data_IF_845340805897
#
_entry.id   IF_845340805897
#
_cell.length_a   1.000
_cell.length_b   1.000
_cell.length_c   1.000
_cell.angle_alpha   90.00
_cell.angle_beta   90.00
_cell.angle_gamma   90.00
#
_symmetry.space_group_name_H-M   'P 1'
#
loop_
_entity.id
_entity.type
_entity.pdbx_description
1 polymer ?
#
# COMPACT_ATOMS: atom_id res chain seq x y z
N UNK A 1 -15.64 14.66 -7.73
CA UNK A 1 -15.77 13.84 -6.93
C UNK A 1 -14.53 13.51 -6.01
N UNK A 2 -14.68 13.15 -4.48
CA UNK A 2 -13.62 12.68 -4.15
C UNK A 2 -13.82 11.29 -4.62
N UNK A 3 -12.46 11.10 -4.73
CA UNK A 3 -11.92 9.44 -4.60
C UNK A 3 -10.90 9.02 -3.24
N UNK A 4 -10.64 7.75 -2.53
CA UNK A 4 -9.98 7.23 -2.09
C UNK A 4 -8.60 6.64 -2.99
N UNK A 5 -7.55 7.24 -3.06
CA UNK A 5 -6.17 6.23 -3.83
C UNK A 5 -5.20 5.62 -3.03
N UNK A 6 -4.70 4.52 -3.05
CA UNK A 6 -3.23 4.45 -2.31
C UNK A 6 -2.45 4.72 -3.67
N UNK A 7 -1.39 5.53 -2.35
CA UNK A 7 -0.17 5.94 -2.99
C UNK A 7 1.49 5.01 -2.44
N UNK A 8 0.85 3.74 -2.61
CA UNK A 8 2.11 2.94 -2.13
C UNK A 8 3.00 2.62 -3.07
N UNK A 9 3.07 3.01 -4.27
CA UNK A 9 4.24 3.13 -5.23
C UNK A 9 5.51 4.34 -5.23
N UNK A 10 4.73 5.19 -4.67
CA UNK A 10 5.82 6.27 -4.33
C UNK A 10 6.23 5.98 -2.98
N UNK A 11 5.48 5.97 -2.43
CA UNK A 11 6.21 5.57 -0.87
C UNK A 11 6.83 4.30 -0.98
N UNK A 12 7.06 3.24 -1.61
CA UNK A 12 8.25 2.33 -1.55
C UNK A 12 8.87 2.61 -2.53
N UNK A 13 9.16 3.48 -3.55
CA UNK A 13 10.16 4.00 -4.24
C UNK A 13 10.81 4.88 -3.89
N UNK A 14 10.47 6.48 -2.52
CA UNK A 14 10.72 6.70 -2.15
C UNK A 14 11.81 6.33 -1.03
N UNK A 15 11.35 5.15 -0.11
CA UNK A 15 12.16 4.68 1.07
C UNK A 15 13.03 3.72 0.47
N UNK A 16 13.27 3.21 -1.19
CA UNK A 16 14.14 2.05 -1.42
C UNK A 16 13.52 0.73 -0.94
N UNK A 17 11.99 0.47 -0.80
CA UNK A 17 11.42 -1.05 -0.70
C UNK A 17 11.21 -1.29 -1.83
N UNK A 18 11.58 -2.62 -2.22
CA UNK A 18 10.70 -3.21 -3.16
C UNK A 18 9.46 -3.95 -2.53
N UNK A 19 8.55 -4.18 -3.66
CA UNK A 19 7.52 -4.99 -3.44
C UNK A 19 7.59 -6.15 -3.03
N UNK A 20 8.69 -7.22 -3.20
CA UNK A 20 9.47 -8.25 -3.12
C UNK A 20 9.41 -8.26 -1.10
N UNK A 21 10.19 -7.48 -1.25
CA UNK A 21 10.62 -7.13 0.89
C UNK A 21 9.63 -7.06 1.15
N UNK A 22 8.48 -6.13 0.69
CA UNK A 22 7.26 -5.53 1.38
C UNK A 22 6.71 -7.27 1.64
N UNK A 23 6.16 -7.87 0.61
CA UNK A 23 5.98 -9.04 0.54
C UNK A 23 6.28 -10.01 1.31
N UNK A 24 7.51 -9.93 1.91
CA UNK A 24 8.46 -10.77 2.74
C UNK A 24 8.00 -10.46 4.57
N UNK A 25 8.51 -9.15 4.46
CA UNK A 25 7.71 -8.32 5.68
C UNK A 25 6.44 -8.45 6.40
N UNK A 26 5.43 -8.79 5.49
CA UNK A 26 4.02 -8.77 5.77
C UNK A 26 3.59 -9.97 5.90
N UNK A 27 4.28 -11.02 4.91
CA UNK A 27 3.90 -12.33 4.88
C UNK A 27 2.60 -12.27 4.04
N UNK A 28 2.19 -11.33 3.42
CA UNK A 28 1.61 -11.16 1.68
C UNK A 28 1.76 -11.60 0.78
N UNK A 29 1.20 -12.64 0.02
CA UNK A 29 1.31 -12.56 -1.47
C UNK A 29 1.74 -11.76 -2.53
N UNK A 30 2.97 -12.43 -2.65
CA UNK A 30 3.34 -10.63 -3.82
C UNK A 30 2.32 -9.99 -4.88
N UNK A 31 1.39 -11.03 -5.36
CA UNK A 31 0.62 -10.40 -6.34
C UNK A 31 -0.93 -9.41 -5.74
N UNK A 32 -0.84 -9.90 -4.17
CA UNK A 32 -1.67 -8.94 -3.36
C UNK A 32 -1.17 -7.80 -3.18
N UNK A 33 0.16 -7.45 -3.11
CA UNK A 33 1.27 -6.18 -2.64
C UNK A 33 1.76 -5.44 -4.11
N UNK A 34 1.74 -6.29 -5.40
CA UNK A 34 1.41 -5.84 -6.88
C UNK A 34 0.01 -5.08 -6.84
N UNK A 35 -0.71 -5.53 -6.16
CA UNK A 35 -2.00 -4.63 -6.79
C UNK A 35 -2.38 -3.73 -5.78
N UNK A 36 -1.88 -3.52 -4.62
CA UNK A 36 -2.19 -2.11 -3.70
C UNK A 36 -0.78 -1.33 -4.36
N UNK A 37 0.46 -1.82 -4.75
CA UNK A 37 1.06 -0.65 -5.43
C UNK A 37 0.66 -0.24 -7.09
N UNK A 38 -0.46 -0.96 -7.74
CA UNK A 38 -0.69 -0.44 -8.82
C UNK A 38 -1.70 0.03 -9.11
N UNK A 39 -2.51 0.33 -7.22
CA UNK A 39 -4.02 1.10 -7.14
C UNK A 39 -4.57 -0.09 -7.92
N UNK A 40 -4.70 -1.02 -7.65
CA UNK A 40 -6.06 -2.10 -8.82
C UNK A 40 -6.60 -2.77 -7.47
N UNK A 41 -6.32 -2.64 -6.47
CA UNK A 41 -7.47 -2.73 -5.08
C UNK A 41 -8.84 -2.54 -5.53
N UNK A 42 -9.92 -3.18 -5.18
CA UNK A 42 -11.13 -2.47 -5.45
C UNK A 42 -12.00 -1.97 -3.86
N UNK A 43 -10.76 -2.93 -2.65
CA UNK A 43 -11.72 -3.05 -1.97
C UNK A 43 -10.31 -2.53 -0.80
N UNK A 44 -11.02 -1.68 0.28
CA UNK A 44 -10.03 -1.27 1.66
C UNK A 44 -10.01 -2.61 2.54
N UNK A 45 -9.17 -3.59 2.06
CA UNK A 45 -9.11 -4.31 3.12
C UNK A 45 -7.96 -4.22 4.50
N UNK A 46 -8.49 -3.91 5.76
CA UNK A 46 -8.30 -3.14 6.81
C UNK A 46 -7.03 -4.45 7.40
N UNK A 47 -7.41 -5.86 7.26
CA UNK A 47 -6.10 -6.54 7.59
C UNK A 47 -4.97 -6.39 7.18
N UNK A 48 -4.94 -6.48 5.85
CA UNK A 48 -4.04 -6.69 4.85
C UNK A 48 -3.15 -4.92 5.09
N UNK A 49 -3.73 -4.15 5.27
CA UNK A 49 -3.62 -2.56 5.49
C UNK A 49 -2.82 -2.13 6.81
N UNK A 50 -3.80 -3.10 7.72
CA UNK A 50 -2.38 -2.85 9.18
C UNK A 50 -1.44 -3.42 8.99
N UNK A 51 -1.10 -4.70 8.36
CA UNK A 51 0.40 -5.32 8.53
C UNK A 51 0.94 -4.74 7.51
N UNK A 52 0.79 -4.11 6.26
CA UNK A 52 1.48 -2.54 5.48
C UNK A 52 1.86 -2.00 6.14
N UNK A 53 1.22 -1.62 6.83
CA UNK A 53 1.31 -0.06 7.87
C UNK A 53 2.27 -0.55 9.18
N UNK A 54 2.29 -1.44 9.42
CA UNK A 54 3.30 -2.39 10.71
C UNK A 54 4.40 -2.10 10.03
N UNK A 55 4.59 -3.59 8.85
CA UNK A 55 5.73 -3.77 8.06
C UNK A 55 6.81 -2.66 7.91
N UNK A 56 5.85 -1.31 7.29
CA UNK A 56 6.53 0.04 6.69
C UNK A 56 6.67 0.85 7.78
N UNK A 57 6.03 0.40 8.88
CA UNK A 57 6.73 1.44 10.53
C UNK A 57 5.58 2.85 9.95
N UNK A 58 4.47 2.71 9.30
CA UNK A 58 4.22 4.28 8.31
C UNK A 58 3.04 4.50 9.46
N UNK A 59 2.03 5.53 8.99
CA UNK A 59 0.54 5.75 9.16
C UNK A 59 0.13 5.46 8.09
N UNK A 60 -1.41 5.80 8.08
CA UNK A 60 -2.42 5.61 7.29
C UNK A 60 -2.13 6.42 5.93
N UNK A 61 -2.02 7.61 6.24
CA UNK A 61 -1.93 9.09 4.99
C UNK A 61 -1.12 9.07 4.48
N UNK A 62 0.31 8.25 4.98
CA UNK A 62 1.07 7.69 4.22
C UNK A 62 1.18 7.38 2.52
N UNK A 63 0.30 6.31 2.62
CA UNK A 63 0.08 5.11 1.79
C UNK A 63 -1.26 5.31 0.83
N UNK A 64 -2.26 6.02 1.88
CA UNK A 64 -3.57 6.69 0.99
C UNK A 64 -3.36 7.76 1.36
N UNK A 65 -4.77 8.52 0.28
CA UNK A 65 -4.61 9.79 0.10
C UNK A 65 -6.30 10.01 -0.36
N UNK A 66 -7.00 11.27 -0.54
CA UNK A 66 -8.14 11.32 -1.56
C UNK A 66 -7.69 12.47 -2.06
N UNK A 67 -8.14 12.29 -3.59
CA UNK A 67 -8.30 12.91 -4.74
C UNK A 67 -9.21 13.42 -5.36
N UNK A 68 -8.97 14.92 -5.67
CA UNK A 68 -10.78 14.62 -6.89
C UNK A 68 -10.40 14.69 -8.22
N UNK A 69 -11.30 13.81 -8.36
CA UNK A 69 -11.83 13.78 -10.14
C UNK A 69 -12.81 14.71 -10.69
#
# INVERSE_FOLDING_TARGET
MKVVRFCLAEYLDANDISRYNLAKRTGIQYHVIDSYYKNKVCRLDSYNLGRIIEALDCQLTDILTVVEE
#
